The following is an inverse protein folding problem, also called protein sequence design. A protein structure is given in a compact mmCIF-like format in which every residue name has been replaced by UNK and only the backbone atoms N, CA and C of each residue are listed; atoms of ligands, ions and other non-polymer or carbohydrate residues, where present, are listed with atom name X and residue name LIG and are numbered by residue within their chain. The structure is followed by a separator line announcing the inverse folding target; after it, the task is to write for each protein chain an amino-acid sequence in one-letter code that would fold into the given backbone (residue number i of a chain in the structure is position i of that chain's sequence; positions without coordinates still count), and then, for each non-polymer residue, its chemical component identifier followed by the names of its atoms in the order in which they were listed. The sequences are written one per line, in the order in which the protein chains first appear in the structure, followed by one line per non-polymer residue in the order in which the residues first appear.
data_IF_601287670058
#
_entry.id   IF_601287670058
#
_cell.length_a   1.000
_cell.length_b   1.000
_cell.length_c   1.000
_cell.angle_alpha   90.00
_cell.angle_beta   90.00
_cell.angle_gamma   90.00
#
_symmetry.space_group_name_H-M   'P 1'
#
loop_
_entity.id
_entity.type
_entity.pdbx_description
1 polymer ?
#
# COMPACT_ATOMS: atom_id res chain seq x y z
N UNK A 1 22.88 -5.96 0.06
CA UNK A 1 21.77 -6.73 -0.63
C UNK A 1 21.10 -7.93 -0.14
N UNK A 2 21.84 -8.37 0.69
CA UNK A 2 21.26 -10.13 1.27
C UNK A 2 20.02 -9.30 2.07
N UNK A 3 20.65 -8.53 2.99
CA UNK A 3 19.23 -8.16 3.99
C UNK A 3 18.34 -7.61 3.09
N UNK A 4 18.42 -6.65 1.78
CA UNK A 4 17.02 -6.26 1.29
C UNK A 4 16.61 -6.80 0.81
N UNK A 5 17.44 -8.29 0.53
CA UNK A 5 16.14 -9.57 -0.32
C UNK A 5 15.29 -10.30 0.85
N UNK A 6 16.08 -10.55 1.90
CA UNK A 6 15.71 -11.10 3.29
C UNK A 6 13.98 -10.22 3.62
N UNK A 7 14.26 -8.71 3.57
CA UNK A 7 12.82 -8.21 3.93
C UNK A 7 12.05 -8.51 2.92
N UNK A 8 12.46 -7.68 1.94
CA UNK A 8 11.27 -7.87 0.65
C UNK A 8 10.83 -9.37 0.62
N UNK A 9 11.46 -10.61 0.96
CA UNK A 9 10.86 -11.80 1.46
C UNK A 9 10.03 -11.99 2.67
N UNK A 10 10.27 -11.20 3.88
CA UNK A 10 9.76 -11.49 5.11
C UNK A 10 8.57 -10.38 4.72
N UNK A 11 8.24 -9.58 4.21
CA UNK A 11 7.33 -8.36 4.03
C UNK A 11 6.36 -8.88 2.66
N UNK A 12 6.77 -9.65 2.17
CA UNK A 12 6.26 -9.55 0.52
C UNK A 12 4.64 -10.46 0.91
N UNK A 13 4.34 -10.71 1.58
CA UNK A 13 2.75 -10.53 1.69
C UNK A 13 1.81 -9.93 1.67
N UNK A 14 2.54 -8.57 2.83
CA UNK A 14 2.07 -6.92 2.97
C UNK A 14 2.48 -6.41 1.64
N UNK A 15 3.70 -6.42 1.56
CA UNK A 15 3.87 -5.39 0.03
C UNK A 15 3.05 -5.64 -1.18
N UNK A 16 2.46 -7.41 -1.11
CA UNK A 16 2.19 -7.58 -2.61
C UNK A 16 0.31 -7.47 -2.19
N UNK A 17 0.06 -7.39 -0.66
CA UNK A 17 -1.69 -6.89 -0.75
C UNK A 17 -1.96 -5.54 -0.76
N UNK A 18 -0.82 -4.80 -0.16
CA UNK A 18 -0.71 -3.27 -0.49
C UNK A 18 -0.93 -2.59 -1.89
N UNK A 19 0.11 -3.71 -2.33
CA UNK A 19 0.55 -3.32 -4.14
C UNK A 19 -1.35 -3.61 -4.82
N UNK A 20 -1.85 -4.96 -4.56
CA UNK A 20 -2.72 -5.37 -5.18
C UNK A 20 -3.97 -4.87 -5.13
N UNK A 21 -4.30 -4.24 -4.03
CA UNK A 21 -5.13 -3.27 -3.74
C UNK A 21 -5.02 -1.64 -4.40
N UNK A 22 -4.08 -1.58 -4.96
CA UNK A 22 -3.36 -0.13 -4.63
C UNK A 22 -4.01 0.12 -6.61
N UNK A 23 -3.49 -0.99 -7.20
CA UNK A 23 -3.03 -0.89 -8.66
C UNK A 23 -4.25 -1.79 -9.28
N UNK A 24 -5.07 -2.66 -8.46
CA UNK A 24 -6.24 -3.15 -8.54
C UNK A 24 -5.56 -4.53 -9.87
N UNK A 25 -4.55 -4.97 -9.55
CA UNK A 25 -4.85 -5.96 -10.72
C UNK A 25 -3.15 -6.73 -10.00
N UNK A 26 -3.28 -8.03 -9.79
CA UNK A 26 -1.95 -9.06 -9.63
C UNK A 26 -0.79 -9.06 -10.55
N UNK A 27 -0.95 -8.77 -11.61
CA UNK A 27 0.45 -9.11 -12.46
C UNK A 27 1.12 -7.07 -12.38
N UNK A 28 0.54 -6.15 -12.26
CA UNK A 28 0.63 -4.87 -12.41
C UNK A 28 1.34 -4.88 -10.57
N UNK A 29 0.93 -5.34 -9.58
CA UNK A 29 1.41 -5.44 -8.48
C UNK A 29 2.87 -6.17 -8.08
N UNK A 30 2.70 -7.22 -9.04
CA UNK A 30 4.31 -7.83 -8.97
C UNK A 30 5.21 -7.63 -10.03
N UNK A 31 4.56 -6.88 -10.85
CA UNK A 31 5.70 -5.60 -11.71
C UNK A 31 6.69 -4.85 -10.48
N UNK A 32 5.67 -4.07 -9.80
CA UNK A 32 5.57 -2.74 -9.49
C UNK A 32 6.43 -3.25 -7.86
N UNK A 33 6.32 -4.69 -7.57
CA UNK A 33 7.21 -4.85 -6.45
C UNK A 33 8.69 -5.25 -6.53
N UNK A 34 9.01 -6.18 -8.23
CA UNK A 34 9.59 -6.18 -8.91
C UNK A 34 10.47 -4.56 -9.32
N UNK A 35 10.06 -3.84 -10.02
CA UNK A 35 10.92 -2.42 -10.15
C UNK A 35 11.17 -2.01 -8.51
N UNK A 36 10.35 -1.62 -7.39
CA UNK A 36 10.82 -1.49 -6.27
C UNK A 36 12.48 -2.41 -5.65
N UNK A 37 12.05 -3.52 -5.99
CA UNK A 37 13.12 -4.30 -5.57
C UNK A 37 14.60 -3.56 -6.45
N UNK A 38 14.41 -3.48 -7.64
CA UNK A 38 15.86 -3.35 -8.98
C UNK A 38 15.96 -1.84 -8.12
N UNK A 39 15.31 -1.01 -7.90
CA UNK A 39 15.36 0.86 -7.90
C UNK A 39 16.88 0.64 -6.96
N UNK A 40 15.78 -0.21 -5.31
CA UNK A 40 16.46 0.01 -4.32
C UNK A 40 17.89 -0.47 -4.49
N UNK A 41 17.93 -1.49 -5.17
CA UNK A 41 19.21 -2.20 -5.46
C UNK A 41 20.64 -2.16 -5.90
N UNK A 42 20.04 -1.02 -7.37
CA UNK A 42 20.56 -0.69 -7.89
C UNK A 42 21.25 0.56 -7.06
N UNK A 43 20.36 1.41 -6.45
CA UNK A 43 20.76 2.59 -5.22
C UNK A 43 22.37 2.11 -4.53
N UNK A 44 21.77 1.03 -3.72
CA UNK A 44 22.60 0.82 -2.99
C UNK A 44 23.99 -0.37 -3.64
N UNK A 45 23.90 -0.32 -5.31
CA UNK A 45 25.22 -1.49 -5.40
C UNK A 45 26.76 -0.21 -5.88
N UNK A 46 26.03 0.60 -5.82
CA UNK A 46 27.28 1.96 -5.88
C UNK A 46 28.42 1.85 -4.81
N UNK A 47 28.35 1.31 -4.06
CA UNK A 47 29.71 1.31 -2.97
C UNK A 47 29.79 2.41 -2.11
N UNK A 48 28.37 3.48 -1.93
CA UNK A 48 27.76 3.91 -1.20
C UNK A 48 27.16 3.28 0.01
N UNK A 49 27.57 3.36 0.92
CA UNK A 49 27.24 2.54 2.31
C UNK A 49 25.92 4.02 2.45
N UNK A 50 24.63 3.78 2.25
CA UNK A 50 23.77 4.66 3.15
C UNK A 50 23.16 3.67 4.26
N UNK A 51 22.94 4.12 5.51
CA UNK A 51 22.29 3.50 6.12
C UNK A 51 20.88 3.86 6.31
N UNK A 52 20.13 2.58 6.11
CA UNK A 52 18.90 2.37 6.22
C UNK A 52 18.22 2.33 7.36
N UNK A 53 17.72 3.14 7.83
CA UNK A 53 17.26 3.36 9.05
C UNK A 53 16.18 2.30 9.75
N UNK A 54 15.48 2.15 8.46
CA UNK A 54 14.02 0.39 8.49
C UNK A 54 13.92 0.29 7.09
N UNK A 55 14.22 -1.11 6.96
CA UNK A 55 13.90 -1.22 5.88
C UNK A 55 13.24 -1.82 5.18
N UNK A 56 11.72 -1.91 6.08
CA UNK A 56 10.50 -2.16 6.07
C UNK A 56 9.79 -0.58 5.37
N UNK A 57 10.01 0.21 6.26
CA UNK A 57 9.51 1.29 5.56
C UNK A 57 10.00 2.30 4.70
N UNK A 58 11.54 2.17 4.88
CA UNK A 58 12.18 2.23 3.14
C UNK A 58 11.70 1.40 1.88
N UNK A 59 11.19 0.30 2.21
CA UNK A 59 10.85 -0.56 0.90
C UNK A 59 9.39 -0.16 0.61
N UNK A 60 8.34 0.29 1.71
CA UNK A 60 7.06 0.64 1.42
C UNK A 60 7.11 2.01 0.96
N UNK A 61 7.84 2.79 1.26
CA UNK A 61 8.15 4.44 0.55
C UNK A 61 8.08 4.85 -0.90
N UNK A 62 9.16 3.24 -1.33
CA UNK A 62 10.00 2.90 -2.56
C UNK A 62 8.30 2.83 -3.35
N UNK A 63 7.71 1.81 -2.70
CA UNK A 63 6.59 1.01 -3.63
C UNK A 63 5.49 2.13 -3.53
N UNK A 64 5.08 2.55 -2.68
CA UNK A 64 4.04 3.78 -2.81
C UNK A 64 4.40 5.11 -3.80
N UNK A 65 5.26 5.29 -3.41
CA UNK A 65 5.69 6.09 -4.63
C UNK A 65 5.73 5.75 -6.17
N UNK A 66 6.36 4.24 -6.70
CA UNK A 66 6.03 3.70 -7.71
C UNK A 66 4.29 3.67 -8.34
N UNK A 67 3.91 3.32 -7.15
CA UNK A 67 2.70 2.86 -7.26
C UNK A 67 1.69 4.52 -7.44
N UNK A 68 2.04 5.39 -6.99
CA UNK A 68 1.49 6.91 -7.57
C UNK A 68 1.80 7.09 -8.73
N UNK A 69 2.91 7.17 -9.08
CA UNK A 69 3.16 7.59 -10.55
C UNK A 69 3.08 6.56 -11.51
N UNK A 70 3.08 5.49 -11.43
CA UNK A 70 2.00 4.66 -12.14
C UNK A 70 0.57 4.62 -12.65
N UNK A 71 0.10 5.13 -11.37
CA UNK A 71 -1.64 5.54 -11.30
C UNK A 71 -1.58 6.69 -12.23
N UNK A 72 -0.88 7.71 -12.18
CA UNK A 72 -0.53 9.34 -12.30
C UNK A 72 -0.81 9.04 -14.03
N UNK A 73 0.10 8.37 -14.11
CA UNK A 73 0.52 8.17 -15.52
C UNK A 73 -0.45 7.42 -16.54
N UNK A 74 -1.44 6.40 -16.01
CA UNK A 74 -2.65 5.77 -16.48
C UNK A 74 -3.78 6.67 -16.46
N UNK A 75 -3.41 7.79 -15.70
CA UNK A 75 -4.87 8.65 -15.66
C UNK A 75 -5.46 7.94 -14.43
N UNK A 76 -5.66 7.35 -13.33
CA UNK A 76 -5.98 5.89 -12.83
C UNK A 76 -6.13 6.33 -11.01
N UNK A 77 -5.91 7.78 -10.92
CA UNK A 77 -5.52 8.37 -9.58
C UNK A 77 -6.66 7.30 -8.44
N UNK A 78 -7.90 7.40 -9.08
CA UNK A 78 -9.18 6.95 -7.91
C UNK A 78 -9.97 5.71 -8.35
N UNK A 79 -9.84 5.11 -9.86
CA UNK A 79 -10.84 4.50 -10.12
C UNK A 79 -10.02 2.92 -10.32
N UNK A 80 -9.75 1.86 -9.26
CA UNK A 80 -9.33 1.03 -8.78
C UNK A 80 -10.47 -0.05 -9.59
N UNK A 81 -10.54 -0.90 -10.72
CA UNK A 81 -11.79 -1.39 -10.33
C UNK A 81 -11.10 -2.95 -10.02
N UNK A 82 -11.93 -3.23 -8.83
CA UNK A 82 -11.53 -4.64 -8.68
C UNK A 82 -12.79 -5.37 -9.23
N UNK A 83 -12.29 -5.91 -10.00
CA UNK A 83 -12.77 -6.66 -11.09
C UNK A 83 -12.43 -7.87 -10.52
N UNK A 84 -12.81 -9.23 -11.32
CA UNK A 84 -12.68 -10.54 -11.32
C UNK A 84 -10.95 -11.13 -11.50
N UNK A 85 -10.43 -9.50 -12.23
CA UNK A 85 -8.96 -10.31 -12.55
C UNK A 85 -7.87 -10.03 -11.03
N UNK A 86 -8.19 -9.69 -9.99
CA UNK A 86 -7.60 -9.82 -8.99
C UNK A 86 -7.59 -10.94 -8.33
N UNK A 87 -6.83 -11.82 -8.69
CA UNK A 87 -6.97 -13.01 -7.68
C UNK A 87 -6.02 -13.16 -6.69
N UNK A 88 -7.38 -12.93 -5.79
CA UNK A 88 -6.59 -12.59 -4.22
C UNK A 88 -6.63 -13.89 -3.66
N UNK A 89 -7.24 -14.76 -4.51
CA UNK A 89 -7.18 -16.42 -3.24
C UNK A 89 -5.59 -16.86 -2.83
N UNK A 90 -4.54 -16.28 -4.09
CA UNK A 90 -3.52 -16.63 -3.76
C UNK A 90 -2.67 -15.84 -2.83
N UNK A 91 -3.29 -14.84 -2.15
CA UNK A 91 -2.38 -13.78 -1.34
C UNK A 91 -2.99 -15.01 0.41
N UNK A 92 -1.95 -15.07 1.21
CA UNK A 92 -1.96 -14.90 2.56
C UNK A 92 -2.78 -14.05 3.06
N UNK A 93 -3.78 -14.75 3.73
CA UNK A 93 -4.68 -13.70 4.77
C UNK A 93 -5.05 -13.77 6.06
N UNK A 94 -4.43 -12.76 6.53
CA UNK A 94 -5.34 -13.14 8.33
C UNK A 94 -6.87 -12.98 8.55
N UNK A 95 -7.05 -11.70 7.49
CA UNK A 95 -8.47 -11.68 7.43
C UNK A 95 -8.98 -11.98 6.25
N UNK A 96 -10.44 -11.65 6.25
CA UNK A 96 -11.59 -12.09 5.11
C UNK A 96 -11.72 -11.23 4.26
N UNK A 97 -10.61 -11.72 2.86
CA UNK A 97 -10.46 -11.17 1.96
C UNK A 97 -11.71 -10.15 1.32
N UNK A 98 -13.01 -10.54 1.29
CA UNK A 98 -14.14 -10.26 1.65
C UNK A 98 -14.15 -8.87 2.04
N UNK A 99 -13.95 -8.26 3.11
CA UNK A 99 -13.79 -7.30 3.88
C UNK A 99 -12.68 -6.28 3.19
N UNK A 100 -11.86 -6.52 2.76
CA UNK A 100 -10.41 -5.79 2.26
C UNK A 100 -10.78 -5.24 0.45
N UNK A 101 -11.72 -6.47 -0.07
CA UNK A 101 -12.50 -5.92 -1.14
C UNK A 101 -13.02 -4.62 -0.99
N UNK A 102 -14.33 -5.04 0.17
CA UNK A 102 -15.22 -4.06 0.61
C UNK A 102 -14.90 -2.49 0.84
N UNK A 103 -13.88 -2.69 1.79
CA UNK A 103 -12.65 -1.65 1.89
C UNK A 103 -12.37 -0.65 0.86
N UNK A 104 -11.80 -1.73 -0.12
CA UNK A 104 -10.69 -0.98 -1.27
C UNK A 104 -12.28 -0.49 -2.25
N UNK A 105 -13.50 -0.76 -2.28
CA UNK A 105 -14.47 -0.16 -3.13
C UNK A 105 -14.92 1.53 -2.69
N UNK A 106 -14.98 1.56 -1.17
CA UNK A 106 -15.41 2.37 -0.69
C UNK A 106 -14.18 3.66 -0.78
N UNK A 107 -12.84 2.94 -0.71
CA UNK A 107 -11.51 4.11 -0.26
C UNK A 107 -11.75 4.77 -1.45
N UNK A 108 -12.17 4.96 -2.68
CA UNK A 108 -12.37 5.87 -4.15
C UNK A 108 -13.04 6.56 -3.92
N UNK A 109 -13.88 6.58 -3.08
CA UNK A 109 -14.82 7.87 -2.41
C UNK A 109 -14.73 8.77 -1.81
N UNK A 110 -13.53 8.63 -1.43
CA UNK A 110 -12.66 9.06 -0.29
C UNK A 110 -11.09 10.11 -0.43
N UNK A 111 -11.62 11.61 0.21
CA UNK A 111 -9.72 12.00 -0.33
C UNK A 111 -8.62 10.75 -0.30
N UNK A 112 -7.55 11.22 -1.29
CA UNK A 112 -6.61 10.19 -1.34
C UNK A 112 -5.76 10.20 -0.23
N UNK A 113 -5.64 11.39 0.21
CA UNK A 113 -4.45 11.40 1.14
C UNK A 113 -4.96 10.71 2.70
N UNK A 114 -6.38 10.28 2.59
CA UNK A 114 -6.97 9.64 3.70
C UNK A 114 -6.85 8.19 3.37
N UNK A 115 -7.39 7.93 2.11
CA UNK A 115 -7.29 6.33 1.60
C UNK A 115 -5.89 5.88 1.54
N UNK A 116 -4.63 6.57 1.19
CA UNK A 116 -3.53 6.25 1.08
C UNK A 116 -2.96 5.91 2.90
N UNK A 117 -3.47 6.33 3.77
CA UNK A 117 -3.16 5.97 4.99
C UNK A 117 -3.66 5.23 5.38
N UNK A 118 -4.68 4.95 5.24
CA UNK A 118 -5.61 3.52 5.46
C UNK A 118 -5.23 2.49 4.84
N UNK A 119 -4.72 2.65 3.31
CA UNK A 119 -4.55 1.41 2.73
C UNK A 119 -2.73 0.73 3.28
N UNK A 120 -2.38 1.73 3.77
CA UNK A 120 -0.62 1.64 4.38
C UNK A 120 -1.27 1.09 5.78
N UNK A 121 -2.13 1.18 6.30
CA UNK A 121 -2.18 0.72 7.59
C UNK A 121 -3.17 -0.73 7.67
N UNK A 122 -3.43 -1.08 6.59
CA UNK A 122 -4.74 -2.22 6.56
C UNK A 122 -4.17 -3.11 5.98
N UNK A 123 -4.07 -2.95 4.32
CA UNK A 123 -3.14 -3.78 3.63
C UNK A 123 -1.83 -4.07 4.19
N UNK A 124 -1.20 -2.92 4.36
CA UNK A 124 0.45 -3.09 4.48
C UNK A 124 0.79 -3.60 6.11
N UNK A 125 0.07 -3.28 6.96
CA UNK A 125 -0.14 -4.06 8.10
C UNK A 125 1.07 -2.72 8.86
N UNK A 126 0.98 -1.68 8.49
CA UNK A 126 1.93 -1.11 9.07
C UNK A 126 1.35 -0.07 10.61
N UNK A 127 2.17 -0.40 11.29
CA UNK A 127 1.53 1.00 12.79
C UNK A 127 1.25 2.64 12.23
N UNK A 128 0.96 3.19 13.01
CA UNK A 128 0.56 4.44 12.81
C UNK A 128 2.47 5.09 12.82
N UNK A 129 2.59 4.62 13.40
CA UNK A 129 4.23 5.75 13.62
C UNK A 129 4.76 5.10 12.59
N UNK A 130 4.74 3.62 11.77
CA UNK A 130 5.78 3.35 10.94
C UNK A 130 4.95 4.23 9.41
N UNK A 131 3.69 4.55 9.42
CA UNK A 131 2.86 4.65 8.53
C UNK A 131 3.19 6.53 8.54
N UNK A 132 3.68 7.46 9.00
CA UNK A 132 3.83 8.43 9.32
C UNK A 132 5.79 8.59 8.72
N UNK A 133 6.35 7.25 9.14
CA UNK A 133 7.42 7.29 8.35
C UNK A 133 7.77 7.16 7.02
N UNK A 134 6.61 6.46 6.61
CA UNK A 134 6.63 6.05 5.66
C UNK A 134 6.21 7.47 4.39
N UNK A 135 5.61 8.02 4.74
CA UNK A 135 4.70 9.22 4.12
C UNK A 135 5.43 10.68 4.56
N UNK A 136 6.19 10.48 5.34
CA UNK A 136 7.07 11.68 5.70
C UNK A 136 5.81 12.70 6.54
N UNK A 137 5.05 12.56 7.33
CA UNK A 137 4.27 12.89 8.29
C UNK A 137 4.13 12.85 9.25
N UNK A 138 3.42 13.80 10.52
CA UNK A 138 3.36 13.75 11.74
C UNK A 138 2.34 13.10 12.03
N UNK A 139 2.91 12.48 13.24
CA UNK A 139 1.89 11.31 13.71
C UNK A 139 0.50 11.20 14.38
N UNK A 140 0.15 12.58 14.64
CA UNK A 140 -0.93 13.16 15.02
C UNK A 140 -1.47 13.53 13.36
N UNK A 141 -1.10 13.96 12.16
CA UNK A 141 -1.53 14.12 11.40
C UNK A 141 -2.10 12.49 10.54
N UNK A 142 -0.97 11.87 10.70
CA UNK A 142 -1.89 10.20 10.28
C UNK A 142 -2.59 9.96 10.62
N UNK A 143 -3.10 9.74 12.07
CA UNK A 143 -4.00 9.18 12.61
C UNK A 143 -5.33 9.95 13.04
N UNK A 144 -5.23 11.44 12.65
CA UNK A 144 -6.72 12.32 12.05
C UNK A 144 -7.04 11.63 10.68
N UNK A 145 -6.51 11.57 9.67
CA UNK A 145 -6.22 10.99 8.26
C UNK A 145 -7.73 9.48 8.65
N UNK A 146 -7.07 8.92 9.48
CA UNK A 146 -6.90 7.86 9.41
C UNK A 146 -8.68 7.63 9.91
N UNK A 147 -8.54 8.35 11.12
CA UNK A 147 -9.81 8.62 11.56
C UNK A 147 -10.99 8.93 10.95
N UNK A 148 -10.86 10.48 10.28
CA UNK A 148 -11.71 10.98 9.68
C UNK A 148 -11.86 9.80 8.13
N UNK A 149 -10.99 9.40 7.81
CA UNK A 149 -11.14 8.45 6.88
C UNK A 149 -12.15 6.80 6.46
N UNK A 150 -11.28 6.95 8.23
CA UNK A 150 -12.80 5.31 8.41
C UNK A 150 -14.61 5.63 8.91
N UNK A 151 -14.41 6.77 9.18
CA UNK A 151 -15.74 7.49 9.62
C UNK A 151 -16.38 7.74 8.26
N UNK A 152 -15.67 8.02 7.07
CA UNK A 152 -16.17 8.58 5.59
C UNK A 152 -16.35 6.89 5.76
N UNK A 153 -15.90 6.23 5.38
CA UNK A 153 -16.14 4.64 5.21
C UNK A 153 -17.26 3.83 5.94
N UNK A 154 -17.41 4.10 7.35
CA UNK A 154 -18.80 3.74 7.97
C UNK A 154 -19.96 4.54 7.36
N UNK A 155 -19.63 5.71 7.35
CA UNK A 155 -21.13 5.79 6.86
C UNK A 155 -21.50 5.85 5.76
N UNK A 156 -20.74 5.28 4.60
CA UNK A 156 -20.49 4.73 3.48
C UNK A 156 -21.63 3.31 3.28
N UNK A 157 -20.83 2.71 4.29
CA UNK A 157 -21.11 1.24 4.41
C UNK A 157 -22.70 1.35 5.24
N UNK A 158 -23.20 2.44 6.30
CA UNK A 158 -24.84 2.51 6.58
C UNK A 158 -25.32 2.65 5.83
N UNK A 159 -25.09 3.64 4.21
CA UNK A 159 -25.91 3.96 3.55
C UNK A 159 -26.15 2.89 2.38
N UNK A 160 -25.17 1.50 2.47
CA UNK A 160 -25.69 0.81 1.14
C UNK A 160 -26.09 -0.62 1.93
N UNK A 161 -26.69 -0.84 3.09
CA UNK A 161 -27.05 -1.79 3.96
C UNK A 161 -28.68 -1.49 4.13
N UNK A 162 -28.94 -0.62 3.44
CA UNK A 162 -30.47 -0.67 3.00
C UNK A 162 -31.64 -1.14 2.16
#
# INVERSE_FOLDING_TARGET
MKELAEHFQQEQPHLMRYACYRLGDIDDAKDALQDAFLKISSKFSDGKSVEVRDWRNYIFRVLSNLCSSRLTALGKLRTIPLDARLNIADLPTENDESDYQRIAKLLVEIPEEQAEVIRLRIYGNNSFADVAEILSLPLPTVKSRFLYGLEKIRKAMKQTNH
#
